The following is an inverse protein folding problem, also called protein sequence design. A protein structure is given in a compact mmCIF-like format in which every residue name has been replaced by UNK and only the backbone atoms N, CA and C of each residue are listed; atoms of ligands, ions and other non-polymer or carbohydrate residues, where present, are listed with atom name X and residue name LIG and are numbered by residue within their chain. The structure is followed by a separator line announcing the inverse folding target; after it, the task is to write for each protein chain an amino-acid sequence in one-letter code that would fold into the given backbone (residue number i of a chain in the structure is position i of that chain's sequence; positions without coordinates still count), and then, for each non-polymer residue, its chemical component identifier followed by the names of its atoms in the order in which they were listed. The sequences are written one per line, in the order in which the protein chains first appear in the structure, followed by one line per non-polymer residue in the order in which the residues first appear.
data_IF_911018355710
#
_entry.id   IF_911018355710
#
_cell.length_a   1.000
_cell.length_b   1.000
_cell.length_c   1.000
_cell.angle_alpha   90.00
_cell.angle_beta   90.00
_cell.angle_gamma   90.00
#
_symmetry.space_group_name_H-M   'P 1'
#
loop_
_entity.id
_entity.type
_entity.pdbx_description
1 polymer ?
#
# COMPACT_ATOMS: atom_id res chain seq x y z
N UNK A 1 8.13 57.61 -78.20
CA UNK A 1 9.52 56.56 -78.84
C UNK A 1 10.25 56.17 -77.51
N UNK A 2 10.30 57.05 -75.97
CA UNK A 2 10.78 55.76 -74.96
C UNK A 2 10.29 54.55 -74.63
N UNK A 3 8.62 54.17 -74.81
CA UNK A 3 8.28 53.02 -74.62
C UNK A 3 8.80 51.74 -75.14
N UNK A 4 9.05 52.04 -76.45
CA UNK A 4 9.37 51.03 -77.35
C UNK A 4 11.01 50.67 -77.19
N UNK A 5 11.85 51.60 -77.13
CA UNK A 5 13.28 51.24 -76.08
C UNK A 5 13.27 50.61 -75.05
N UNK A 6 12.48 51.31 -74.16
CA UNK A 6 12.68 50.88 -73.01
C UNK A 6 11.72 48.94 -72.78
N UNK A 7 10.73 48.45 -73.40
CA UNK A 7 10.98 46.98 -73.46
C UNK A 7 11.79 46.33 -74.20
N UNK A 8 12.31 47.25 -75.36
CA UNK A 8 13.78 46.36 -76.31
C UNK A 8 14.75 46.06 -74.96
N UNK A 9 15.30 47.09 -74.37
CA UNK A 9 16.55 47.16 -73.35
C UNK A 9 16.00 45.80 -72.33
N UNK A 10 14.60 45.97 -71.79
CA UNK A 10 14.24 45.10 -70.81
C UNK A 10 14.39 43.19 -71.72
N UNK A 11 13.95 43.11 -73.01
CA UNK A 11 14.21 41.72 -73.66
C UNK A 11 15.84 41.55 -73.93
N UNK A 12 16.00 42.70 -74.10
CA UNK A 12 17.84 42.15 -74.19
C UNK A 12 18.68 41.79 -72.96
N UNK A 13 18.19 42.51 -71.77
CA UNK A 13 18.87 41.81 -70.17
C UNK A 13 18.39 41.02 -69.68
N UNK A 14 16.72 40.39 -70.35
CA UNK A 14 16.40 39.27 -69.62
C UNK A 14 16.83 38.34 -70.73
N UNK A 15 17.41 38.43 -71.46
CA UNK A 15 18.25 37.42 -72.81
C UNK A 15 19.18 36.86 -72.47
N UNK A 16 20.25 37.86 -72.12
CA UNK A 16 21.55 37.72 -71.70
C UNK A 16 21.58 37.42 -70.04
N UNK A 17 20.42 37.48 -69.00
CA UNK A 17 20.04 36.78 -67.92
C UNK A 17 19.95 35.20 -68.17
N UNK A 18 18.97 34.93 -69.11
CA UNK A 18 18.46 33.88 -69.27
C UNK A 18 19.92 32.93 -69.96
N UNK A 19 20.63 33.61 -71.21
CA UNK A 19 21.72 33.08 -71.87
C UNK A 19 22.48 32.59 -70.73
N UNK A 20 23.10 33.78 -69.63
CA UNK A 20 24.09 33.54 -69.05
C UNK A 20 23.59 32.16 -67.92
N UNK A 21 22.38 32.08 -67.38
CA UNK A 21 21.82 31.01 -66.40
C UNK A 21 22.09 29.71 -67.47
N UNK A 22 21.83 29.72 -68.36
CA UNK A 22 21.80 28.65 -69.53
C UNK A 22 23.11 28.20 -69.54
N UNK A 23 24.13 29.03 -69.74
CA UNK A 23 25.49 28.69 -69.78
C UNK A 23 26.45 28.10 -68.29
N UNK A 24 25.40 28.59 -67.68
CA UNK A 24 26.20 28.19 -65.95
C UNK A 24 25.67 27.00 -65.71
N UNK A 25 24.25 27.04 -65.81
CA UNK A 25 23.32 25.25 -66.04
C UNK A 25 24.60 24.34 -66.40
N UNK A 26 24.73 24.57 -67.99
CA UNK A 26 25.54 24.21 -69.02
C UNK A 26 26.84 23.07 -68.41
N UNK A 27 27.19 24.77 -67.81
CA UNK A 27 29.20 24.19 -67.39
C UNK A 27 28.78 23.88 -65.98
N UNK A 28 27.77 23.69 -65.46
CA UNK A 28 27.45 22.60 -63.72
C UNK A 28 27.08 21.06 -64.52
N UNK A 29 26.26 20.95 -65.51
CA UNK A 29 26.04 19.90 -66.24
C UNK A 29 27.37 19.45 -66.73
N UNK A 30 28.30 20.09 -67.35
CA UNK A 30 29.84 19.05 -67.97
C UNK A 30 30.11 19.15 -66.43
N UNK A 31 30.32 19.24 -65.73
CA UNK A 31 31.06 19.55 -64.43
C UNK A 31 30.45 17.88 -63.70
N UNK A 32 29.53 17.62 -63.74
CA UNK A 32 28.43 16.70 -62.96
C UNK A 32 29.06 15.26 -64.12
N UNK A 33 28.24 15.40 -65.35
CA UNK A 33 29.27 14.32 -65.87
C UNK A 33 30.23 13.90 -66.02
N UNK A 34 31.27 14.73 -65.72
CA UNK A 34 32.80 14.81 -65.52
C UNK A 34 32.96 14.31 -64.11
N UNK A 35 32.46 14.21 -62.90
CA UNK A 35 32.37 13.86 -61.90
C UNK A 35 31.99 12.43 -61.88
N UNK A 36 31.00 12.24 -62.68
CA UNK A 36 29.89 10.84 -62.83
C UNK A 36 31.34 9.90 -63.20
N UNK A 37 31.43 10.33 -64.77
CA UNK A 37 33.19 9.57 -65.24
C UNK A 37 33.66 9.19 -64.49
N UNK A 38 34.79 10.30 -63.64
CA UNK A 38 35.72 9.58 -62.49
C UNK A 38 35.10 8.50 -61.29
N UNK A 39 33.70 9.03 -61.28
CA UNK A 39 33.44 7.61 -60.38
C UNK A 39 33.00 6.21 -60.75
N UNK A 40 32.74 5.95 -61.91
CA UNK A 40 32.36 4.78 -62.60
C UNK A 40 34.28 4.20 -62.63
N UNK A 41 35.52 4.90 -62.75
CA UNK A 41 36.91 4.83 -62.98
C UNK A 41 37.27 4.18 -61.64
N UNK A 42 36.87 3.66 -60.65
CA UNK A 42 37.30 3.23 -59.12
C UNK A 42 38.13 3.54 -58.83
N UNK A 43 39.10 4.86 -58.62
CA UNK A 43 39.78 5.60 -58.36
C UNK A 43 40.19 5.44 -56.99
N UNK A 44 41.64 4.84 -56.74
CA UNK A 44 41.77 5.08 -55.33
C UNK A 44 42.68 6.16 -55.14
N UNK A 45 43.08 6.33 -53.94
CA UNK A 45 43.63 7.58 -53.14
C UNK A 45 45.12 7.29 -53.65
N UNK A 46 45.21 8.38 -54.56
CA UNK A 46 46.97 8.18 -54.82
C UNK A 46 47.46 7.94 -56.24
N UNK A 47 46.08 7.46 -56.98
CA UNK A 47 46.04 7.63 -58.66
C UNK A 47 46.57 9.19 -59.44
N UNK A 48 47.81 8.66 -60.35
CA UNK A 48 48.41 10.42 -60.96
C UNK A 48 47.37 10.61 -61.78
N UNK A 49 46.97 11.34 -62.09
CA UNK A 49 46.08 12.22 -63.52
C UNK A 49 46.37 11.80 -64.75
N UNK A 50 47.61 11.68 -65.01
CA UNK A 50 48.93 11.10 -66.09
C UNK A 50 48.39 9.98 -66.70
N UNK A 51 47.98 9.08 -65.35
CA UNK A 51 47.49 7.76 -66.29
C UNK A 51 46.13 7.86 -66.29
N UNK A 52 45.10 8.36 -65.56
CA UNK A 52 43.76 8.22 -65.50
C UNK A 52 43.43 8.95 -66.54
N UNK A 53 43.87 10.09 -67.17
CA UNK A 53 43.53 11.10 -68.94
C UNK A 53 43.60 10.20 -69.79
N UNK A 54 44.79 9.36 -70.00
CA UNK A 54 44.62 8.83 -71.50
C UNK A 54 43.19 7.42 -71.31
N UNK A 55 42.99 6.81 -70.36
CA UNK A 55 42.23 5.79 -70.28
C UNK A 55 40.40 6.54 -70.69
N UNK A 56 40.41 8.13 -70.21
CA UNK A 56 39.13 9.10 -70.57
C UNK A 56 39.02 9.68 -71.52
N UNK A 57 40.21 9.83 -72.31
CA UNK A 57 40.60 10.76 -73.25
C UNK A 57 39.10 10.19 -74.93
N UNK A 58 39.01 8.85 -74.84
CA UNK A 58 37.60 8.51 -75.45
C UNK A 58 36.26 8.40 -74.95
N UNK A 59 36.02 9.15 -74.09
CA UNK A 59 34.83 9.27 -73.28
C UNK A 59 34.10 10.86 -73.58
N UNK A 60 32.68 10.71 -74.29
CA UNK A 60 32.23 11.89 -74.77
C UNK A 60 31.89 13.16 -73.42
N UNK A 61 31.94 12.54 -71.94
CA UNK A 61 32.09 13.41 -70.77
C UNK A 61 33.41 14.04 -70.45
N UNK A 62 34.38 12.94 -70.72
CA UNK A 62 36.04 13.68 -71.12
C UNK A 62 36.33 14.84 -72.18
N UNK A 63 35.79 14.80 -73.25
CA UNK A 63 36.08 15.70 -74.24
C UNK A 63 34.83 16.93 -73.86
N UNK A 64 33.49 16.63 -73.70
CA UNK A 64 32.85 17.85 -73.00
C UNK A 64 33.85 18.72 -72.22
N UNK A 65 34.43 18.40 -71.31
CA UNK A 65 35.33 19.68 -70.74
C UNK A 65 36.66 20.20 -71.97
N UNK A 66 36.04 21.50 -72.32
CA UNK A 66 37.24 22.03 -73.07
C UNK A 66 38.72 22.23 -72.56
N UNK A 67 38.84 22.35 -71.87
CA UNK A 67 40.63 22.45 -71.43
C UNK A 67 41.00 21.64 -70.32
N UNK A 68 42.13 21.17 -70.89
CA UNK A 68 43.34 20.30 -69.81
C UNK A 68 43.46 20.64 -68.70
N UNK A 69 43.79 22.25 -68.60
CA UNK A 69 43.93 22.56 -67.41
C UNK A 69 42.12 22.14 -66.29
N UNK A 70 41.07 22.77 -66.68
CA UNK A 70 40.05 22.90 -66.21
C UNK A 70 39.89 21.41 -65.57
N UNK A 71 40.00 20.16 -66.80
CA UNK A 71 39.74 18.96 -66.38
C UNK A 71 40.79 18.36 -65.14
N UNK A 72 41.84 19.33 -65.01
CA UNK A 72 42.90 18.28 -64.01
C UNK A 72 42.70 19.18 -62.66
N UNK A 73 42.42 20.31 -62.49
CA UNK A 73 41.69 20.99 -61.63
C UNK A 73 40.01 20.43 -61.23
N UNK A 74 39.13 19.60 -62.15
CA UNK A 74 38.44 19.08 -61.73
C UNK A 74 38.50 17.83 -60.86
N UNK A 75 39.34 17.07 -61.73
CA UNK A 75 39.65 15.70 -60.84
C UNK A 75 40.90 16.19 -59.55
N UNK A 76 40.90 17.09 -59.38
CA UNK A 76 41.48 17.37 -57.58
C UNK A 76 40.70 18.09 -57.19
N UNK A 77 39.19 18.54 -57.70
CA UNK A 77 37.99 18.84 -56.88
C UNK A 77 37.23 17.59 -56.05
N UNK A 78 37.59 16.71 -57.34
CA UNK A 78 36.74 15.00 -57.19
C UNK A 78 37.32 14.28 -55.94
N UNK A 79 39.15 14.54 -56.37
CA UNK A 79 39.77 13.74 -55.51
C UNK A 79 39.17 14.27 -53.71
N UNK A 80 39.63 15.52 -53.73
CA UNK A 80 39.20 16.45 -52.42
C UNK A 80 37.85 16.18 -52.08
N UNK A 81 36.88 16.41 -52.54
CA UNK A 81 35.78 15.42 -52.38
C UNK A 81 35.21 14.38 -51.69
N UNK A 82 35.59 13.40 -52.30
CA UNK A 82 35.89 12.08 -52.21
C UNK A 82 36.90 11.94 -50.90
N UNK A 83 38.16 12.45 -50.46
CA UNK A 83 38.74 12.43 -49.35
C UNK A 83 38.26 13.04 -48.05
N UNK A 84 37.37 14.47 -48.50
CA UNK A 84 36.11 14.40 -47.54
C UNK A 84 35.05 13.80 -47.10
N UNK A 85 34.52 13.32 -48.15
CA UNK A 85 33.27 12.34 -47.49
C UNK A 85 33.63 11.13 -47.01
N UNK A 86 34.64 10.55 -47.32
CA UNK A 86 35.43 9.19 -46.20
C UNK A 86 35.99 9.82 -45.18
N UNK A 87 36.02 11.23 -45.07
CA UNK A 87 36.55 11.44 -43.38
C UNK A 87 35.49 12.07 -42.61
N UNK A 88 34.17 12.06 -43.21
CA UNK A 88 32.81 12.32 -42.62
C UNK A 88 32.33 11.24 -42.28
N UNK A 89 31.94 9.92 -43.38
CA UNK A 89 31.71 8.92 -43.30
C UNK A 89 32.71 8.08 -42.04
N UNK A 90 33.97 8.02 -41.62
CA UNK A 90 34.97 7.55 -41.14
C UNK A 90 34.18 7.92 -39.37
N UNK A 91 33.94 9.69 -39.59
CA UNK A 91 33.43 10.18 -38.36
C UNK A 91 32.46 9.82 -37.89
N UNK A 92 31.80 9.26 -38.86
CA UNK A 92 30.02 8.77 -38.12
C UNK A 92 30.50 7.52 -38.34
N UNK A 93 30.91 6.85 -38.33
CA UNK A 93 31.15 5.52 -37.69
C UNK A 93 32.06 5.47 -36.44
N UNK A 94 32.63 6.16 -36.48
CA UNK A 94 33.15 6.54 -34.92
C UNK A 94 32.14 6.50 -33.95
N UNK A 95 31.11 7.98 -34.39
CA UNK A 95 30.28 8.18 -33.88
C UNK A 95 29.79 7.30 -32.70
N UNK A 96 29.21 6.64 -34.31
CA UNK A 96 27.78 5.18 -33.82
C UNK A 96 28.56 3.98 -33.28
N UNK A 97 30.24 3.97 -33.05
CA UNK A 97 30.83 2.54 -32.42
C UNK A 97 30.49 3.22 -30.78
N UNK A 98 30.91 4.11 -30.64
CA UNK A 98 30.97 5.13 -29.33
C UNK A 98 30.00 5.22 -28.80
N UNK A 99 28.82 5.59 -29.21
CA UNK A 99 27.24 5.27 -28.88
C UNK A 99 26.84 4.17 -28.57
N UNK A 100 27.33 3.34 -29.12
CA UNK A 100 26.75 1.58 -29.40
C UNK A 100 27.75 1.22 -27.75
N UNK A 101 29.14 1.39 -27.93
CA UNK A 101 30.11 1.62 -26.52
C UNK A 101 29.27 1.82 -25.47
N UNK A 102 29.02 3.49 -25.46
CA UNK A 102 28.60 3.96 -24.46
C UNK A 102 26.80 3.00 -23.69
N UNK A 103 26.09 2.70 -24.77
CA UNK A 103 24.81 2.20 -24.50
C UNK A 103 25.38 0.61 -24.14
N UNK A 104 26.23 -0.04 -23.91
CA UNK A 104 26.52 -1.43 -24.12
C UNK A 104 26.90 -1.24 -22.40
N UNK A 105 28.12 -0.48 -22.06
CA UNK A 105 28.58 -0.07 -21.07
C UNK A 105 27.65 0.55 -19.80
N UNK A 106 26.48 1.15 -20.31
CA UNK A 106 25.33 1.50 -19.60
C UNK A 106 24.61 0.51 -19.01
N UNK A 107 23.99 -0.61 -20.53
CA UNK A 107 23.46 -1.77 -19.69
C UNK A 107 23.48 -2.53 -19.27
N UNK A 108 25.30 -2.73 -19.34
CA UNK A 108 26.38 -3.35 -18.23
C UNK A 108 26.31 -3.76 -16.87
N UNK A 109 26.21 -1.70 -16.63
CA UNK A 109 26.62 -1.38 -15.05
C UNK A 109 25.04 -1.44 -15.01
N UNK A 110 24.15 -0.91 -15.54
CA UNK A 110 22.43 -1.75 -14.89
C UNK A 110 22.05 -3.46 -14.40
N UNK A 111 22.77 -4.13 -15.26
CA UNK A 111 22.86 -5.81 -14.99
C UNK A 111 23.56 -6.00 -14.10
N UNK A 112 24.74 -4.84 -13.75
CA UNK A 112 25.29 -5.76 -12.37
C UNK A 112 24.74 -4.68 -11.35
N UNK A 113 24.05 -3.56 -11.22
CA UNK A 113 23.34 -2.87 -10.49
C UNK A 113 22.12 -4.19 -9.92
N UNK A 114 21.62 -4.20 -10.59
CA UNK A 114 20.56 -5.29 -10.68
C UNK A 114 20.43 -6.40 -10.12
N UNK A 115 22.01 -6.76 -10.46
CA UNK A 115 21.93 -8.43 -9.92
C UNK A 115 22.89 -8.03 -8.38
N UNK A 116 23.51 -7.26 -8.04
CA UNK A 116 23.74 -6.62 -6.45
C UNK A 116 22.59 -6.67 -6.02
N UNK A 117 21.82 -6.07 -6.53
CA UNK A 117 20.63 -5.37 -5.82
C UNK A 117 19.83 -6.72 -5.17
N UNK A 118 19.66 -7.64 -6.16
CA UNK A 118 18.72 -9.19 -6.19
C UNK A 118 19.56 -9.73 -4.99
N UNK A 119 21.17 -9.77 -4.91
CA UNK A 119 22.01 -10.62 -4.47
C UNK A 119 21.64 -9.92 -2.40
N UNK A 120 21.91 -8.48 -2.47
CA UNK A 120 21.28 -8.03 -1.48
C UNK A 120 19.90 -8.48 -0.79
N UNK A 121 18.74 -8.22 -1.67
CA UNK A 121 17.60 -9.09 -1.05
C UNK A 121 17.16 -10.26 -0.76
N UNK A 122 18.04 -11.21 -1.85
CA UNK A 122 18.24 -12.61 -0.76
C UNK A 122 18.96 -13.11 0.30
N UNK A 123 19.79 -11.98 0.30
CA UNK A 123 20.45 -12.37 1.72
C UNK A 123 19.86 -11.71 2.68
N UNK A 124 18.89 -10.52 2.98
CA UNK A 124 18.36 -10.24 3.93
C UNK A 124 16.94 -10.90 3.94
N UNK A 125 16.45 -11.87 3.21
CA UNK A 125 15.35 -12.46 3.10
C UNK A 125 16.12 -13.83 4.13
N UNK A 126 17.08 -14.57 3.69
CA UNK A 126 17.39 -15.56 4.03
C UNK A 126 18.08 -14.99 6.00
N UNK A 127 18.29 -13.95 5.99
CA UNK A 127 18.43 -13.73 7.58
C UNK A 127 17.28 -13.16 8.18
N UNK A 128 16.20 -12.88 7.18
CA UNK A 128 14.84 -12.28 8.12
C UNK A 128 14.38 -13.88 8.64
N UNK A 129 14.31 -15.05 7.39
CA UNK A 129 13.51 -15.90 7.58
C UNK A 129 14.75 -17.25 8.83
N UNK A 130 16.04 -17.21 8.99
CA UNK A 130 16.47 -17.47 10.17
C UNK A 130 16.16 -16.79 11.94
N UNK A 131 15.50 -15.36 11.40
CA UNK A 131 15.45 -14.40 12.71
C UNK A 131 13.96 -15.40 12.68
N UNK A 132 12.84 -15.17 12.25
CA UNK A 132 11.57 -15.94 12.10
C UNK A 132 11.86 -17.49 12.72
N UNK A 133 12.18 -18.19 12.41
CA UNK A 133 12.38 -19.38 12.80
C UNK A 133 13.09 -19.49 14.66
N UNK A 134 14.29 -18.60 14.91
CA UNK A 134 14.73 -18.71 16.24
C UNK A 134 13.37 -17.89 16.82
N UNK A 135 12.90 -16.94 16.38
CA UNK A 135 11.62 -16.56 16.90
C UNK A 135 10.02 -17.71 17.14
N UNK A 136 10.05 -18.51 16.18
CA UNK A 136 9.21 -19.35 16.64
C UNK A 136 9.70 -20.64 17.80
N UNK A 137 10.89 -20.88 17.28
CA UNK A 137 11.41 -22.03 18.27
C UNK A 137 11.35 -21.54 19.77
N UNK A 138 11.74 -20.06 19.77
CA UNK A 138 11.02 -19.38 21.13
C UNK A 138 9.85 -19.57 21.65
N UNK A 139 9.05 -19.33 20.51
CA UNK A 139 7.45 -19.51 21.16
C UNK A 139 7.06 -20.81 21.55
N UNK A 140 7.99 -21.93 20.39
CA UNK A 140 7.42 -23.28 21.02
C UNK A 140 7.70 -23.59 22.38
N UNK A 141 9.12 -23.19 22.42
CA UNK A 141 9.45 -23.60 24.14
C UNK A 141 9.02 -22.63 25.03
N UNK A 142 8.30 -21.79 24.91
CA UNK A 142 7.70 -20.88 25.91
C UNK A 142 6.49 -21.98 25.87
N UNK A 143 5.73 -21.94 24.94
CA UNK A 143 4.61 -22.74 24.83
C UNK A 143 4.41 -24.60 25.74
N UNK A 144 5.66 -25.22 25.63
CA UNK A 144 5.76 -25.83 26.40
C UNK A 144 6.01 -25.87 27.92
N UNK A 145 7.13 -24.51 28.46
CA UNK A 145 7.37 -24.60 29.19
C UNK A 145 6.77 -23.43 30.62
N UNK A 146 5.69 -22.63 29.78
CA UNK A 146 5.39 -21.84 30.58
C UNK A 146 3.40 -21.83 29.89
N UNK A 147 3.08 -22.49 31.58
CA UNK A 147 1.55 -22.65 31.40
C UNK A 147 0.85 -22.02 32.32
N UNK A 148 1.88 -20.99 33.44
CA UNK A 148 1.17 -20.01 33.91
C UNK A 148 1.30 -18.73 33.41
N UNK A 149 -0.05 -17.61 33.47
CA UNK A 149 -0.18 -16.64 33.19
C UNK A 149 0.60 -15.29 34.28
N UNK A 150 0.96 -16.42 35.63
CA UNK A 150 1.29 -15.42 36.90
C UNK A 150 2.57 -15.49 36.70
N UNK A 151 3.73 -16.33 35.68
CA UNK A 151 4.73 -16.65 35.76
C UNK A 151 5.41 -15.09 35.47
N UNK A 152 6.73 -14.93 36.10
CA UNK A 152 7.58 -13.68 36.03
C UNK A 152 8.71 -14.57 35.43
N UNK A 153 9.61 -13.05 34.38
CA UNK A 153 10.16 -13.46 33.07
C UNK A 153 11.91 -13.62 33.89
N UNK A 154 11.73 -13.74 35.36
CA UNK A 154 13.27 -13.61 36.00
C UNK A 154 13.48 -15.02 36.17
N UNK A 155 12.10 -15.71 36.49
CA UNK A 155 12.14 -17.09 37.03
C UNK A 155 12.18 -17.99 35.95
N UNK A 156 11.30 -17.44 35.27
CA UNK A 156 10.70 -18.46 34.04
C UNK A 156 12.36 -18.06 33.06
N UNK A 157 13.33 -17.17 32.98
CA UNK A 157 14.30 -17.61 31.98
C UNK A 157 15.60 -18.00 32.36
N UNK A 158 15.42 -18.38 34.09
CA UNK A 158 16.14 -19.09 34.96
C UNK A 158 16.11 -20.56 34.45
N UNK A 159 14.66 -21.04 34.07
CA UNK A 159 14.74 -22.39 34.16
C UNK A 159 14.56 -22.40 32.43
N UNK A 160 14.50 -21.61 31.55
CA UNK A 160 14.42 -21.81 30.11
C UNK A 160 15.95 -21.72 29.44
N UNK A 161 17.15 -21.33 30.67
CA UNK A 161 18.52 -21.15 30.21
C UNK A 161 18.73 -22.94 30.20
N UNK A 162 18.56 -23.83 30.76
CA UNK A 162 18.45 -25.09 31.00
C UNK A 162 18.09 -25.80 30.20
N UNK A 163 16.95 -25.71 29.17
CA UNK A 163 16.68 -26.51 28.29
C UNK A 163 17.31 -25.77 27.14
N UNK A 164 17.93 -27.22 26.13
CA UNK A 164 18.32 -27.11 25.01
C UNK A 164 18.55 -26.13 23.86
N UNK A 165 16.79 -26.07 23.90
CA UNK A 165 16.52 -25.62 22.88
C UNK A 165 16.67 -24.05 22.80
N UNK A 166 17.16 -23.50 23.72
CA UNK A 166 17.50 -21.96 24.21
C UNK A 166 18.27 -21.38 23.26
N UNK A 167 18.95 -22.21 23.11
CA UNK A 167 20.21 -21.82 21.94
C UNK A 167 19.72 -21.91 20.36
N UNK A 168 18.93 -22.45 20.33
CA UNK A 168 18.18 -22.26 18.47
C UNK A 168 17.76 -21.17 18.89
N UNK A 169 17.14 -19.95 19.60
CA UNK A 169 16.78 -18.65 20.04
C UNK A 169 17.96 -17.58 19.93
N UNK A 170 19.34 -18.05 19.98
CA UNK A 170 20.82 -17.23 20.20
C UNK A 170 20.28 -15.68 19.63
N UNK A 171 19.74 -16.13 18.02
CA UNK A 171 19.37 -14.62 17.27
C UNK A 171 19.09 -13.77 17.74
N UNK A 172 18.22 -14.01 19.39
CA UNK A 172 17.04 -12.94 19.77
C UNK A 172 17.80 -12.29 20.67
N UNK A 173 17.94 -11.30 20.60
CA UNK A 173 18.08 -9.79 22.18
C UNK A 173 17.41 -10.82 23.16
N UNK A 174 17.83 -10.04 24.23
CA UNK A 174 17.46 -10.39 25.80
C UNK A 174 15.84 -9.59 25.54
N UNK A 175 16.07 -8.44 25.45
CA UNK A 175 15.18 -7.53 25.12
C UNK A 175 13.60 -8.29 24.35
N UNK A 176 14.03 -9.02 23.23
CA UNK A 176 12.80 -9.10 22.46
C UNK A 176 12.70 -10.88 23.16
N UNK A 177 13.29 -11.61 23.63
CA UNK A 177 12.82 -12.89 24.02
C UNK A 177 12.18 -12.34 25.46
N UNK A 178 12.37 -11.23 25.95
CA UNK A 178 11.55 -11.06 27.12
C UNK A 178 10.30 -10.60 26.47
N UNK A 179 10.00 -9.42 25.20
CA UNK A 179 8.82 -9.15 24.66
C UNK A 179 8.11 -10.30 23.88
N UNK A 180 8.59 -11.36 23.83
CA UNK A 180 7.78 -12.78 23.47
C UNK A 180 7.60 -13.04 24.50
N UNK A 181 8.23 -13.30 25.83
CA UNK A 181 7.64 -13.79 27.08
C UNK A 181 6.36 -12.89 26.94
N UNK A 182 6.59 -11.89 27.78
CA UNK A 182 5.11 -10.91 27.83
C UNK A 182 3.88 -11.53 27.13
N UNK A 183 4.26 -11.46 25.91
CA UNK A 183 2.96 -11.80 24.61
C UNK A 183 2.46 -13.09 25.24
N UNK A 184 3.34 -13.43 25.39
CA UNK A 184 2.63 -15.11 25.45
C UNK A 184 2.22 -15.04 26.99
N UNK A 185 2.53 -14.68 27.65
CA UNK A 185 2.04 -14.87 29.40
C UNK A 185 0.48 -13.69 28.63
N UNK A 186 0.67 -12.68 28.42
CA UNK A 186 -1.04 -12.52 27.88
C UNK A 186 -2.03 -13.22 27.18
N UNK A 187 -1.39 -13.61 26.15
CA UNK A 187 -2.31 -14.21 25.31
C UNK A 187 -2.96 -15.45 26.21
N UNK A 188 -1.89 -16.61 27.20
CA UNK A 188 -2.10 -17.00 28.17
C UNK A 188 -3.35 -16.52 29.09
N UNK A 189 -3.17 -15.58 30.04
CA UNK A 189 -4.38 -15.36 30.45
C UNK A 189 -5.46 -14.57 30.03
N UNK A 190 -5.50 -13.95 28.84
CA UNK A 190 -6.58 -13.86 28.14
C UNK A 190 -7.77 -15.10 27.53
N UNK A 191 -6.77 -16.17 26.81
CA UNK A 191 -6.94 -17.37 27.18
C UNK A 191 -8.17 -18.14 28.05
N UNK A 192 -7.33 -18.09 29.04
CA UNK A 192 -7.73 -18.56 30.28
C UNK A 192 -8.95 -17.92 31.09
N UNK A 193 -8.82 -16.38 30.79
CA UNK A 193 -10.50 -15.43 31.07
C UNK A 193 -11.03 -15.49 30.83
N UNK A 194 -11.29 -16.00 29.09
CA UNK A 194 -12.12 -16.59 28.52
C UNK A 194 -12.59 -17.75 29.01
N UNK A 195 -11.81 -19.18 29.28
CA UNK A 195 -12.27 -20.13 29.85
C UNK A 195 -13.35 -19.79 30.91
N UNK A 196 -12.65 -19.28 32.31
CA UNK A 196 -13.14 -18.52 33.72
C UNK A 196 -14.49 -18.43 33.32
N UNK A 197 -15.12 -17.79 32.57
CA UNK A 197 -16.11 -16.70 31.61
C UNK A 197 -16.97 -17.72 31.28
N UNK A 198 -16.66 -18.94 30.43
CA UNK A 198 -17.26 -19.65 29.65
C UNK A 198 -18.03 -20.12 31.22
N UNK A 199 -17.12 -20.78 32.14
CA UNK A 199 -17.66 -21.62 33.15
C UNK A 199 -18.30 -20.90 34.07
N UNK A 200 -17.97 -19.41 33.86
CA UNK A 200 -19.39 -18.75 34.94
C UNK A 200 -20.52 -19.02 34.13
N UNK A 201 -20.33 -19.00 33.00
CA UNK A 201 -21.64 -18.75 31.66
C UNK A 201 -22.82 -19.68 32.17
N UNK A 202 -21.94 -21.14 31.70
CA UNK A 202 -22.60 -22.44 32.17
C UNK A 202 -23.12 -22.65 33.81
N UNK A 203 -22.26 -22.44 34.39
CA UNK A 203 -22.65 -22.49 35.96
C UNK A 203 -23.93 -21.69 36.25
N UNK A 204 -23.89 -20.64 35.85
CA UNK A 204 -25.54 -19.05 35.72
C UNK A 204 -26.79 -20.04 34.46
N UNK A 205 -26.47 -21.08 33.63
CA UNK A 205 -27.84 -21.70 32.90
C UNK A 205 -28.32 -22.79 34.08
N UNK A 206 -27.17 -23.20 34.90
CA UNK A 206 -27.68 -24.24 35.75
C UNK A 206 -28.93 -24.03 36.69
N UNK A 207 -30.10 -24.87 36.43
CA UNK A 207 -31.57 -24.35 37.24
C UNK A 207 -31.46 -24.49 39.08
N UNK A 208 -29.95 -25.41 39.48
CA UNK A 208 -29.35 -26.13 40.95
C UNK A 208 -29.00 -24.83 41.32
N UNK A 209 -28.06 -23.93 40.45
CA UNK A 209 -26.99 -23.54 40.98
C UNK A 209 -27.09 -22.06 40.08
N UNK A 210 -27.60 -21.28 40.13
CA UNK A 210 -28.06 -19.69 39.58
C UNK A 210 -27.66 -18.60 39.98
N UNK A 211 -26.19 -17.87 38.86
CA UNK A 211 -25.74 -16.96 39.38
C UNK A 211 -26.36 -15.81 38.95
N UNK A 212 -26.67 -15.11 39.58
CA UNK A 212 -27.44 -14.02 40.01
C UNK A 212 -26.59 -12.90 39.60
N UNK A 213 -27.11 -11.40 39.63
CA UNK A 213 -26.46 -10.00 39.30
C UNK A 213 -26.21 -9.63 40.86
N UNK A 214 -26.61 -10.51 41.83
CA UNK A 214 -25.99 -9.88 43.05
C UNK A 214 -25.32 -11.17 43.51
N UNK A 215 -25.07 -11.89 43.07
CA UNK A 215 -24.45 -13.38 43.83
C UNK A 215 -22.91 -13.19 43.97
N UNK A 216 -22.60 -13.31 45.38
CA UNK A 216 -21.04 -13.20 45.66
C UNK A 216 -19.86 -14.22 45.02
N UNK A 217 -18.72 -13.47 45.41
CA UNK A 217 -17.49 -14.80 45.33
C UNK A 217 -17.24 -16.19 46.05
N UNK A 218 -17.98 -15.35 47.03
CA UNK A 218 -18.18 -16.85 48.29
C UNK A 218 -19.16 -18.06 47.83
N UNK A 219 -20.24 -17.65 47.33
CA UNK A 219 -21.12 -18.53 46.69
C UNK A 219 -20.44 -19.18 45.67
N UNK A 220 -20.30 -18.58 44.31
CA UNK A 220 -19.85 -19.00 43.45
C UNK A 220 -18.20 -19.59 43.53
N UNK A 221 -17.59 -19.34 43.90
CA UNK A 221 -16.56 -20.20 44.44
C UNK A 221 -16.88 -21.26 45.29
N UNK A 222 -17.37 -22.08 45.73
CA UNK A 222 -17.99 -22.90 46.34
C UNK A 222 -18.48 -23.87 45.49
N UNK A 223 -19.23 -23.37 44.43
CA UNK A 223 -19.99 -24.43 43.29
C UNK A 223 -18.49 -24.50 42.68
N UNK A 224 -17.75 -23.66 42.04
CA UNK A 224 -16.85 -23.72 41.16
C UNK A 224 -15.09 -24.35 41.11
N UNK A 225 -14.80 -24.10 42.33
CA UNK A 225 -13.40 -24.35 42.69
C UNK A 225 -12.83 -25.79 42.26
N UNK A 226 -13.98 -26.97 42.14
CA UNK A 226 -13.10 -28.10 41.69
C UNK A 226 -12.97 -28.18 39.89
N UNK A 227 -13.41 -27.08 39.30
CA UNK A 227 -13.23 -26.90 37.93
C UNK A 227 -11.74 -27.06 37.21
N UNK A 228 -11.28 -27.48 36.53
CA UNK A 228 -10.07 -27.46 35.85
C UNK A 228 -9.63 -25.80 35.24
N UNK A 229 -10.79 -25.23 35.13
CA UNK A 229 -10.92 -23.41 34.37
C UNK A 229 -10.75 -22.73 35.56
N UNK A 230 -11.30 -22.91 36.47
CA UNK A 230 -11.14 -22.39 37.76
C UNK A 230 -9.95 -22.32 38.27
N UNK A 231 -9.25 -23.40 38.46
CA UNK A 231 -8.20 -23.76 38.80
C UNK A 231 -6.84 -23.30 38.29
N UNK A 232 -7.15 -23.23 36.96
CA UNK A 232 -5.66 -23.01 36.16
C UNK A 232 -6.00 -21.60 36.16
N UNK A 233 -6.83 -21.13 35.82
CA UNK A 233 -7.47 -19.53 35.61
C UNK A 233 -6.09 -18.65 36.59
N UNK A 234 -5.79 -18.48 37.65
CA UNK A 234 -5.12 -18.19 38.62
C UNK A 234 -4.40 -18.59 39.62
N UNK A 235 -3.66 -19.13 40.11
CA UNK A 235 -3.10 -19.39 41.70
C UNK A 235 -3.87 -18.40 42.75
N UNK A 236 -4.20 -17.35 42.36
CA UNK A 236 -4.48 -16.12 43.22
C UNK A 236 -6.09 -15.84 43.49
N UNK A 237 -6.84 -16.56 44.77
CA UNK A 237 -8.33 -16.20 44.88
C UNK A 237 -8.33 -14.69 44.43
N UNK A 238 -7.48 -14.21 45.29
CA UNK A 238 -7.87 -12.25 44.58
C UNK A 238 -8.15 -12.28 43.28
N UNK A 239 -7.25 -12.62 42.33
CA UNK A 239 -7.20 -12.57 40.98
C UNK A 239 -9.06 -12.79 40.37
N UNK A 240 -9.35 -14.24 40.89
CA UNK A 240 -10.16 -14.92 40.61
C UNK A 240 -11.31 -14.50 41.13
N UNK A 241 -11.50 -13.32 42.20
CA UNK A 241 -12.82 -12.51 42.77
C UNK A 241 -12.63 -11.59 41.72
N UNK A 242 -11.82 -10.74 41.72
CA UNK A 242 -11.82 -9.79 40.76
C UNK A 242 -12.11 -10.21 39.68
N UNK A 243 -12.19 -10.88 39.06
CA UNK A 243 -12.18 -11.07 37.49
C UNK A 243 -14.08 -11.82 37.53
N UNK A 244 -14.05 -12.15 38.50
CA UNK A 244 -15.73 -12.68 38.70
C UNK A 244 -16.58 -11.47 39.21
N UNK A 245 -15.92 -10.02 39.90
CA UNK A 245 -16.56 -9.02 40.14
C UNK A 245 -16.95 -7.95 38.96
N UNK A 246 -15.87 -8.30 37.81
CA UNK A 246 -16.01 -7.81 37.02
C UNK A 246 -16.84 -8.44 35.27
N UNK A 247 -16.83 -9.67 35.53
CA UNK A 247 -17.58 -10.31 34.92
C UNK A 247 -18.93 -10.09 35.48
N UNK A 248 -19.66 -10.04 36.81
CA UNK A 248 -20.77 -9.33 37.03
C UNK A 248 -21.30 -8.05 37.02
N UNK A 249 -20.18 -7.22 36.95
CA UNK A 249 -20.68 -6.16 36.57
C UNK A 249 -20.88 -5.71 35.05
N UNK A 250 -19.89 -6.55 33.61
CA UNK A 250 -20.21 -6.51 32.69
C UNK A 250 -21.69 -7.17 32.01
N UNK A 251 -22.27 -8.26 33.12
CA UNK A 251 -23.73 -8.94 33.02
C UNK A 251 -24.47 -7.82 33.20
N UNK A 252 -24.26 -7.26 34.15
CA UNK A 252 -25.17 -5.75 35.19
C UNK A 252 -25.30 -4.73 33.78
N UNK A 253 -24.10 -4.66 32.99
CA UNK A 253 -23.98 -3.40 31.84
C UNK A 253 -24.88 -4.15 30.60
N UNK A 254 -24.65 -5.10 30.46
CA UNK A 254 -25.62 -5.83 29.14
C UNK A 254 -26.78 -6.19 29.73
N UNK A 255 -27.31 -6.40 31.09
CA UNK A 255 -28.73 -6.31 31.15
C UNK A 255 -29.80 -4.91 31.03
N UNK A 256 -28.53 -3.58 31.50
CA UNK A 256 -28.94 -2.45 32.04
C UNK A 256 -29.83 -1.94 30.03
N UNK A 257 -28.70 -2.38 29.39
CA UNK A 257 -28.60 -2.28 28.05
C UNK A 257 -29.77 -2.99 27.19
N UNK A 258 -30.10 -4.12 27.24
CA UNK A 258 -30.84 -4.56 27.39
C UNK A 258 -32.60 -4.23 27.60
N UNK A 259 -32.09 -4.03 29.03
CA UNK A 259 -33.71 -3.37 29.30
C UNK A 259 -34.10 -2.31 28.72
N UNK A 260 -33.30 -1.18 28.78
CA UNK A 260 -33.00 0.02 27.75
C UNK A 260 -33.88 -0.34 26.57
N UNK A 261 -33.32 -0.99 25.50
CA UNK A 261 -33.84 -1.64 24.48
C UNK A 261 -35.46 -1.87 24.67
N UNK A 262 -35.25 -2.92 25.94
CA UNK A 262 -37.15 -3.49 25.65
C UNK A 262 -37.96 -2.34 26.32
N UNK A 263 -37.55 -1.18 27.14
CA UNK A 263 -38.32 0.14 27.35
C UNK A 263 -39.00 1.07 26.64
N UNK A 264 -38.31 1.00 25.39
CA UNK A 264 -38.13 1.69 23.73
C UNK A 264 -39.00 0.94 22.54
N UNK A 265 -39.22 0.04 22.74
CA UNK A 265 -39.95 -1.20 22.23
C UNK A 265 -41.31 -1.23 22.90
N UNK A 266 -41.21 -1.23 23.83
CA UNK A 266 -42.69 -1.23 24.71
C UNK A 266 -43.35 0.38 24.61
N UNK A 267 -43.97 0.45 23.34
CA UNK A 267 -45.22 1.34 23.12
C UNK A 267 -46.23 1.76 23.56
N UNK A 268 -46.50 1.14 24.80
CA UNK A 268 -47.60 1.24 25.85
C UNK A 268 -46.38 2.28 26.94
N UNK A 269 -45.63 2.53 26.73
CA UNK A 269 -44.77 3.61 27.83
C UNK A 269 -44.71 4.75 26.56
N UNK A 270 -45.47 6.13 26.99
CA UNK A 270 -45.60 7.31 25.82
C UNK A 270 -45.08 8.37 26.83
N UNK A 271 -44.58 9.41 26.02
CA UNK A 271 -44.67 11.16 26.94
C UNK A 271 -45.91 11.45 27.84
N UNK A 272 -46.90 10.83 27.33
CA UNK A 272 -48.19 10.76 28.76
C UNK A 272 -47.74 10.29 30.15
N UNK A 273 -46.70 9.82 29.61
CA UNK A 273 -47.39 8.13 31.01
C UNK A 273 -46.62 8.50 32.34
N UNK A 274 -45.75 10.13 32.72
CA UNK A 274 -45.63 10.88 33.60
C UNK A 274 -46.69 11.20 33.98
N UNK A 275 -47.63 11.95 33.45
CA UNK A 275 -48.99 12.53 34.28
C UNK A 275 -49.63 11.74 34.73
N UNK A 276 -49.91 10.15 33.98
CA UNK A 276 -50.84 9.51 34.33
C UNK A 276 -50.30 8.39 35.69
N UNK A 277 -49.06 8.07 36.35
CA UNK A 277 -48.49 7.90 37.29
C UNK A 277 -48.17 8.81 38.24
N UNK A 278 -48.75 10.62 37.48
CA UNK A 278 -49.28 11.16 39.15
C UNK A 278 -50.78 11.10 39.19
N UNK A 279 -51.76 10.92 38.14
CA UNK A 279 -52.93 10.40 38.55
C UNK A 279 -53.37 9.00 38.88
N UNK A 280 -52.82 8.15 38.80
CA UNK A 280 -53.30 7.02 39.39
C UNK A 280 -51.91 6.04 39.85
N UNK A 281 -51.33 5.50 40.29
CA UNK A 281 -50.42 4.29 40.53
C UNK A 281 -50.58 3.17 39.53
N UNK A 282 -52.05 2.77 39.20
CA UNK A 282 -52.43 1.87 38.19
C UNK A 282 -51.73 2.00 37.07
N UNK A 283 -51.37 2.94 36.39
CA UNK A 283 -50.33 3.07 34.80
C UNK A 283 -49.08 2.46 35.15
N UNK A 284 -48.58 2.15 36.65
CA UNK A 284 -46.84 1.62 37.09
C UNK A 284 -47.38 0.86 36.86
N UNK A 285 -48.14 -0.33 37.72
CA UNK A 285 -48.46 -1.30 37.63
C UNK A 285 -49.08 -1.95 36.11
N UNK A 286 -49.86 -1.60 35.40
CA UNK A 286 -50.18 -2.02 34.14
C UNK A 286 -48.41 -1.68 32.97
N UNK A 287 -47.75 -1.29 33.27
CA UNK A 287 -46.24 -0.95 32.63
C UNK A 287 -45.38 -2.19 32.92
N UNK A 288 -45.85 -2.06 34.64
CA UNK A 288 -44.62 -3.51 35.08
C UNK A 288 -45.20 -4.81 34.85
N UNK A 289 -46.41 -5.07 34.59
CA UNK A 289 -47.65 -6.12 34.03
C UNK A 289 -46.64 -6.39 32.41
N UNK A 290 -47.05 -5.45 31.75
CA UNK A 290 -46.65 -6.15 30.49
C UNK A 290 -44.68 -5.90 30.41
N UNK A 291 -44.05 -5.41 30.76
CA UNK A 291 -42.88 -5.88 30.97
C UNK A 291 -42.29 -7.25 31.48
N UNK A 292 -43.29 -7.53 32.34
CA UNK A 292 -42.88 -8.78 33.42
C UNK A 292 -43.08 -10.21 32.26
N UNK A 293 -44.03 -10.33 31.08
CA UNK A 293 -43.69 -11.19 30.12
C UNK A 293 -41.89 -11.12 29.00
N UNK A 294 -41.61 -10.02 29.29
CA UNK A 294 -40.42 -10.06 28.44
C UNK A 294 -38.74 -10.37 29.26
N UNK A 295 -38.44 -11.56 28.91
CA UNK A 295 -37.09 -12.28 29.58
C UNK A 295 -35.78 -10.77 30.94
N UNK A 296 -35.63 -9.89 29.27
CA UNK A 296 -35.14 -8.60 29.92
C UNK A 296 -35.41 -7.87 31.10
N UNK A 297 -36.59 -8.23 31.13
CA UNK A 297 -37.32 -7.84 32.85
C UNK A 297 -36.74 -7.97 33.85
N UNK A 298 -36.93 -9.86 33.53
CA UNK A 298 -36.94 -10.77 34.72
C UNK A 298 -35.09 -11.19 34.96
N UNK A 299 -34.24 -10.40 34.26
CA UNK A 299 -32.83 -10.81 34.66
C UNK A 299 -32.43 -9.72 35.93
N UNK A 300 -33.46 -8.32 35.63
CA UNK A 300 -32.92 -7.62 37.21
C UNK A 300 -34.22 -7.72 37.79
N UNK A 301 -34.46 -8.90 38.19
CA UNK A 301 -35.55 -9.42 38.96
C UNK A 301 -34.69 -9.36 40.52
N UNK A 302 -33.47 -9.70 40.65
CA UNK A 302 -32.63 -10.10 41.98
C UNK A 302 -32.85 -8.28 41.81
N UNK A 303 -32.45 -7.33 41.29
CA UNK A 303 -32.01 -5.72 41.88
C UNK A 303 -33.65 -4.71 41.37
N UNK A 304 -34.66 -5.26 42.13
CA UNK A 304 -35.92 -4.04 41.92
C UNK A 304 -36.14 -2.88 41.75
N UNK A 305 -34.95 -2.25 42.94
CA UNK A 305 -35.36 -0.91 42.91
C UNK A 305 -34.47 -0.16 41.96
N UNK A 306 -33.18 -0.72 41.19
CA UNK A 306 -32.34 -0.36 40.55
C UNK A 306 -33.41 -0.36 39.05
N UNK A 307 -34.35 -1.64 38.92
CA UNK A 307 -35.29 -1.68 37.75
C UNK A 307 -36.55 -0.83 37.98
N UNK A 308 -36.98 0.05 38.70
CA UNK A 308 -38.15 0.76 38.82
C UNK A 308 -37.54 2.28 38.57
N UNK A 309 -36.17 2.17 39.11
CA UNK A 309 -35.31 3.49 38.77
C UNK A 309 -35.12 3.82 37.21
N UNK A 310 -34.65 2.29 36.65
CA UNK A 310 -34.28 2.54 34.92
C UNK A 310 -36.34 3.23 34.10
N UNK A 311 -37.02 2.21 34.52
CA UNK A 311 -38.31 2.30 34.12
C UNK A 311 -38.85 4.30 34.54
N UNK A 312 -38.57 4.40 36.23
CA UNK A 312 -38.70 5.83 36.00
C UNK A 312 -37.96 6.87 35.26
N UNK A 313 -36.89 6.56 34.93
CA UNK A 313 -35.44 7.63 34.37
C UNK A 313 -35.61 7.59 32.80
N UNK A 314 -36.45 6.71 32.53
CA UNK A 314 -37.27 6.31 31.08
C UNK A 314 -38.31 7.28 30.74
N UNK A 315 -39.29 7.13 31.39
CA UNK A 315 -40.51 7.78 31.29
C UNK A 315 -40.12 9.10 31.86
N UNK A 316 -39.42 9.48 32.44
CA UNK A 316 -38.91 11.25 32.47
C UNK A 316 -38.27 11.88 31.61
N UNK A 317 -37.66 10.83 30.93
CA UNK A 317 -36.43 10.73 29.46
C UNK A 317 -37.75 11.48 28.61
N UNK A 318 -38.60 10.61 28.52
CA UNK A 318 -40.00 10.70 27.29
C UNK A 318 -41.01 11.92 27.85
N UNK A 319 -41.05 12.09 28.68
CA UNK A 319 -41.92 13.44 29.23
C UNK A 319 -41.41 14.51 28.80
N UNK A 320 -40.06 14.44 29.04
CA UNK A 320 -38.99 16.14 28.68
C UNK A 320 -38.54 16.03 27.30
N UNK A 321 -38.93 14.84 27.01
CA UNK A 321 -38.71 15.23 24.91
C UNK A 321 -40.00 15.28 24.62
N UNK A 322 -41.30 15.16 24.98
CA UNK A 322 -42.86 15.30 24.58
C UNK A 322 -43.42 14.28 23.41
N UNK A 323 -43.86 14.43 22.76
CA UNK A 323 -45.06 13.81 21.60
C UNK A 323 -43.54 13.84 20.39
N UNK A 324 -43.23 13.13 19.73
CA UNK A 324 -42.29 12.51 18.73
C UNK A 324 -42.72 13.30 17.85
N UNK A 325 -41.81 13.85 16.80
CA UNK A 325 -42.23 15.07 16.04
C UNK A 325 -42.54 14.23 15.24
N UNK A 326 -43.89 14.77 13.81
CA UNK A 326 -44.48 14.23 13.02
C UNK A 326 -43.59 13.95 12.15
N UNK A 327 -44.17 12.80 11.14
CA UNK A 327 -43.15 12.67 10.08
C UNK A 327 -42.81 13.51 9.00
N UNK A 328 -43.63 14.53 8.97
CA UNK A 328 -43.31 15.62 7.81
C UNK A 328 -41.78 16.65 8.12
N UNK A 329 -41.57 16.49 9.66
CA UNK A 329 -40.52 17.42 10.26
C UNK A 329 -39.19 16.79 9.71
N UNK A 330 -38.45 17.16 9.00
CA UNK A 330 -37.23 17.23 8.59
C UNK A 330 -36.10 17.48 9.64
N UNK A 331 -34.80 17.07 10.16
CA UNK A 331 -33.55 17.47 11.22
C UNK A 331 -33.76 18.56 11.14
N UNK A 332 -33.64 19.39 12.26
CA UNK A 332 -32.99 20.59 12.51
C UNK A 332 -31.21 20.63 12.54
N UNK A 333 -30.68 21.10 11.10
CA UNK A 333 -29.08 21.07 11.52
C UNK A 333 -28.62 21.63 12.65
N UNK A 334 -28.04 20.38 13.74
CA UNK A 334 -27.35 21.29 15.18
C UNK A 334 -26.48 22.03 14.83
N UNK A 335 -26.14 23.08 14.86
CA UNK A 335 -25.38 24.46 15.48
C UNK A 335 -24.82 24.11 16.57
N UNK A 336 -23.36 23.64 16.30
CA UNK A 336 -22.48 23.54 17.13
C UNK A 336 -21.82 24.45 18.13
N UNK A 337 -22.45 24.03 19.29
CA UNK A 337 -22.01 24.94 20.20
C UNK A 337 -20.87 25.22 20.52
N UNK A 338 -19.83 25.52 20.31
CA UNK A 338 -18.25 25.84 20.84
C UNK A 338 -18.44 25.70 22.44
#
# INVERSE_FOLDING_TARGET
MKDREAIFVEFITALRKREKEDSKSRGEKVKLDFFDLLSEQHIEGGQRWSKLKERLETDPRYKGVESSALREELFKQYMDKQAKCVDVDKERELERQARIEVSLREREREVQKARSEQTKEIDREREQHKREEAIQHFKALMSDMVRSSDAAWSDTRRNLRKDHRWESASLLEREEKEKLFNEHVEALAKKKKEHFRQLLDETSMVRSKKITLTTTWKEVKKIIKEDPRCIKFSSSDRKRQREFEDYIKDKYITAKADFRTLLKETKFITYRSRKLIQESEQHLKDVEKVLQNDKRYLVLECVPEERRKLVMFYIEDLDRRGPPPPPTASEPTRRSTK
#
